data_IF_777237295360
#
_entry.id   IF_777237295360
#
_cell.length_a   1.000
_cell.length_b   1.000
_cell.length_c   1.000
_cell.angle_alpha   90.00
_cell.angle_beta   90.00
_cell.angle_gamma   90.00
#
_symmetry.space_group_name_H-M   'P 1'
#
loop_
_entity.id
_entity.type
_entity.pdbx_description
1 polymer ?
#
# COMPACT_ATOMS: atom_id res chain seq x y z
N UNK A 1 -30.10 -12.41 -8.12
CA UNK A 1 -29.13 -12.63 -7.42
C UNK A 1 -28.59 -11.44 -8.05
N UNK A 2 -28.24 -10.41 -7.68
CA UNK A 2 -26.95 -9.20 -7.99
C UNK A 2 -25.75 -9.84 -7.59
N UNK A 3 -25.05 -10.32 -9.20
CA UNK A 3 -23.68 -10.35 -8.63
C UNK A 3 -22.94 -9.56 -8.47
N UNK A 4 -22.45 -9.42 -7.41
CA UNK A 4 -21.27 -8.79 -6.63
C UNK A 4 -20.09 -9.50 -7.34
N UNK A 5 -19.82 -8.46 -7.47
CA UNK A 5 -18.56 -8.51 -8.94
C UNK A 5 -17.25 -8.37 -8.06
N UNK A 6 -16.22 -9.40 -8.29
CA UNK A 6 -15.35 -9.59 -6.98
C UNK A 6 -14.65 -8.01 -7.44
N UNK A 7 -13.62 -8.25 -6.46
CA UNK A 7 -12.32 -6.88 -6.23
C UNK A 7 -12.06 -6.77 -7.87
N UNK A 8 -11.95 -5.61 -8.61
CA UNK A 8 -11.45 -5.82 -9.93
C UNK A 8 -10.56 -6.08 -10.35
N UNK A 9 -10.22 -6.23 -11.19
CA UNK A 9 -8.38 -6.86 -12.16
C UNK A 9 -7.79 -5.75 -11.50
N UNK A 10 -8.03 -4.14 -11.71
CA UNK A 10 -7.18 -3.30 -11.67
C UNK A 10 -6.46 -3.03 -9.84
N UNK A 11 -7.34 -3.61 -9.11
CA UNK A 11 -6.71 -3.68 -7.76
C UNK A 11 -5.67 -4.97 -7.45
N UNK A 12 -6.37 -5.84 -8.07
CA UNK A 12 -5.45 -7.51 -7.67
C UNK A 12 -3.97 -6.74 -8.02
N UNK A 13 -3.77 -6.17 -9.81
CA UNK A 13 -2.72 -6.21 -10.63
C UNK A 13 -1.78 -5.01 -9.59
N UNK A 14 -2.80 -4.36 -9.08
CA UNK A 14 -1.98 -3.00 -8.33
C UNK A 14 -1.40 -3.84 -6.65
N UNK A 15 -1.80 -4.51 -5.97
CA UNK A 15 -1.59 -5.34 -4.94
C UNK A 15 -0.51 -6.20 -4.89
N UNK A 16 -0.41 -6.77 -6.46
CA UNK A 16 0.54 -7.49 -7.07
C UNK A 16 1.86 -6.57 -6.96
N UNK A 17 1.85 -5.52 -7.98
CA UNK A 17 3.50 -4.46 -8.14
C UNK A 17 3.41 -3.86 -6.48
N UNK A 18 2.44 -3.86 -5.74
CA UNK A 18 2.68 -3.61 -4.08
C UNK A 18 3.26 -4.33 -3.37
N UNK A 19 3.33 -5.95 -3.73
CA UNK A 19 3.77 -6.91 -3.32
C UNK A 19 5.65 -6.67 -3.36
N UNK A 20 5.83 -6.79 -4.62
CA UNK A 20 6.73 -6.26 -5.19
C UNK A 20 7.60 -5.48 -4.43
N UNK A 21 6.98 -4.53 -4.73
CA UNK A 21 7.82 -3.09 -4.37
C UNK A 21 8.06 -3.30 -2.57
N UNK A 22 7.24 -3.95 -1.87
CA UNK A 22 7.48 -4.09 -0.57
C UNK A 22 8.54 -5.51 -0.73
N UNK A 23 8.63 -6.16 -1.35
CA UNK A 23 9.74 -7.32 -0.95
C UNK A 23 11.16 -6.90 -1.15
N UNK A 24 11.23 -5.64 -2.50
CA UNK A 24 12.39 -5.27 -3.19
C UNK A 24 12.74 -4.15 -1.71
N UNK A 25 11.64 -3.42 -1.22
CA UNK A 25 12.18 -2.32 0.28
C UNK A 25 12.70 -3.47 1.05
N UNK A 26 11.66 -4.32 1.80
CA UNK A 26 12.59 -5.23 2.71
C UNK A 26 13.27 -6.22 2.39
N UNK A 27 14.32 -6.58 1.40
CA UNK A 27 15.34 -6.91 0.63
C UNK A 27 16.67 -5.69 0.68
N UNK A 28 16.18 -4.48 0.46
CA UNK A 28 16.77 -3.37 0.72
C UNK A 28 17.23 -2.69 1.93
N UNK A 29 16.37 -3.38 2.97
CA UNK A 29 16.69 -3.08 4.38
C UNK A 29 18.15 -3.32 5.13
N UNK A 30 18.92 -4.17 4.96
CA UNK A 30 20.14 -4.06 5.42
C UNK A 30 21.17 -2.80 4.82
N UNK A 31 20.87 -2.42 4.08
CA UNK A 31 21.56 -1.17 3.16
C UNK A 31 21.11 0.21 3.57
N UNK A 32 19.83 0.02 4.37
CA UNK A 32 19.54 1.73 4.75
C UNK A 32 19.92 1.51 6.19
N UNK A 33 20.98 2.31 6.08
CA UNK A 33 21.79 2.88 7.69
C UNK A 33 20.71 3.60 8.74
N UNK A 34 19.72 4.59 8.08
CA UNK A 34 18.75 5.49 8.14
C UNK A 34 18.01 5.69 8.91
N UNK A 35 17.52 4.40 9.55
CA UNK A 35 16.37 3.86 10.57
C UNK A 35 16.53 2.52 10.91
N UNK A 36 16.09 2.42 11.99
CA UNK A 36 16.28 0.79 12.83
C UNK A 36 15.56 0.36 11.84
N UNK A 37 16.12 -1.07 11.66
CA UNK A 37 15.83 -1.97 10.78
C UNK A 37 14.27 -3.20 11.16
N UNK A 38 14.06 -2.49 12.63
CA UNK A 38 12.96 -3.18 13.64
C UNK A 38 11.92 -2.31 13.47
N UNK A 39 12.42 -1.00 12.81
CA UNK A 39 11.41 -0.02 13.08
C UNK A 39 10.72 0.22 11.14
N UNK A 40 11.23 -0.45 10.55
CA UNK A 40 10.95 -0.58 8.85
C UNK A 40 10.30 -1.89 8.84
N UNK A 41 10.63 -3.02 9.77
CA UNK A 41 9.89 -4.24 9.66
C UNK A 41 8.69 -4.41 10.15
N UNK A 42 8.39 -3.60 11.18
CA UNK A 42 6.79 -3.28 11.94
C UNK A 42 6.04 -2.16 10.78
N UNK A 43 6.95 -0.53 9.64
CA UNK A 43 6.06 -0.70 8.94
C UNK A 43 5.48 -1.51 7.84
N UNK A 44 6.91 -2.22 7.33
CA UNK A 44 6.20 -3.22 6.43
C UNK A 44 5.24 -4.33 6.25
N UNK A 45 5.47 -4.88 7.66
CA UNK A 45 5.16 -6.10 8.39
C UNK A 45 3.08 -6.39 8.26
N UNK A 46 2.74 -5.09 8.24
CA UNK A 46 1.07 -4.75 8.26
C UNK A 46 0.70 -4.90 7.13
N UNK A 47 1.56 -4.03 6.03
CA UNK A 47 1.23 -4.31 4.85
C UNK A 47 1.05 -5.14 3.98
N UNK A 48 2.12 -6.30 4.05
CA UNK A 48 2.10 -7.82 4.00
C UNK A 48 0.77 -8.23 4.13
N UNK A 49 0.25 -8.09 5.07
CA UNK A 49 -1.31 -9.02 5.05
C UNK A 49 -2.41 -8.49 5.01
N UNK A 50 -2.56 -6.93 4.81
CA UNK A 50 -2.62 -6.08 3.89
C UNK A 50 -3.13 -6.86 2.09
N UNK A 51 -2.27 -6.93 2.07
CA UNK A 51 -2.28 -7.75 0.17
C UNK A 51 -2.89 -9.11 0.40
N UNK A 52 -2.76 -10.25 1.08
CA UNK A 52 -3.52 -10.96 1.56
C UNK A 52 -4.98 -10.87 1.56
N UNK A 53 -5.51 -9.78 2.52
CA UNK A 53 -7.03 -9.58 3.03
C UNK A 53 -7.34 -9.13 1.05
N UNK A 54 -7.04 -8.35 0.70
CA UNK A 54 -7.10 -8.25 -1.12
C UNK A 54 -7.68 -9.05 -1.74
N UNK A 55 -6.29 -10.14 -1.94
CA UNK A 55 -6.47 -11.87 -2.54
C UNK A 55 -7.84 -12.76 -2.06
N UNK A 56 -8.20 -12.59 -0.65
CA UNK A 56 -9.26 -13.30 -0.18
C UNK A 56 -10.62 -12.45 -0.66
N UNK A 57 -10.54 -11.22 -0.41
CA UNK A 57 -11.81 -10.47 -1.08
C UNK A 57 -11.88 -10.96 -2.65
N UNK A 58 -10.85 -10.73 -3.36
CA UNK A 58 -11.04 -11.25 -5.05
C UNK A 58 -11.34 -12.63 -5.25
N UNK A 59 -11.10 -13.58 -4.11
CA UNK A 59 -11.24 -14.66 -4.83
C UNK A 59 -12.80 -15.17 -4.14
N UNK A 60 -13.64 -14.56 -2.69
CA UNK A 60 -14.66 -14.62 -2.79
C UNK A 60 -15.19 -13.48 -1.75
N UNK A 61 -15.88 -12.55 -2.32
CA UNK A 61 -15.94 -11.28 -1.79
C UNK A 61 -17.03 -10.77 -1.02
N UNK A 62 -18.01 -12.28 -1.08
CA UNK A 62 -19.33 -12.77 -0.12
C UNK A 62 -18.63 -13.25 1.38
N UNK A 63 -18.22 -14.38 0.85
CA UNK A 63 -17.43 -15.18 2.39
C UNK A 63 -16.43 -13.68 3.22
N UNK A 64 -15.78 -13.24 2.41
CA UNK A 64 -14.87 -12.05 3.04
C UNK A 64 -15.63 -10.39 2.84
N UNK A 65 -16.38 -10.72 2.86
CA UNK A 65 -17.05 -8.93 3.16
C UNK A 65 -16.57 -8.03 4.04
N UNK A 66 -16.37 -8.90 5.37
CA UNK A 66 -15.61 -8.61 6.83
C UNK A 66 -14.46 -7.63 6.55
N UNK A 67 -13.97 -8.42 5.82
CA UNK A 67 -12.55 -8.19 5.50
C UNK A 67 -12.16 -6.73 4.73
N UNK A 68 -13.24 -6.35 3.98
CA UNK A 68 -13.43 -5.22 2.88
C UNK A 68 -13.08 -3.99 4.01
N UNK A 69 -13.55 -3.78 5.18
CA UNK A 69 -13.66 -2.45 6.16
C UNK A 69 -11.90 -2.70 6.65
N UNK A 70 -11.78 -4.10 7.43
CA UNK A 70 -10.38 -4.04 7.68
C UNK A 70 -9.19 -3.50 6.53
N UNK A 71 -9.36 -4.14 5.25
CA UNK A 71 -8.44 -3.77 4.42
C UNK A 71 -8.38 -2.27 3.95
N UNK A 72 -9.61 -1.33 3.98
CA UNK A 72 -9.69 -0.06 3.78
C UNK A 72 -8.85 0.87 4.82
N UNK A 73 -9.37 0.33 5.96
CA UNK A 73 -8.28 0.64 7.03
C UNK A 73 -7.07 0.72 7.10
N UNK A 74 -6.51 -0.88 6.68
CA UNK A 74 -4.99 -0.57 6.48
C UNK A 74 -4.56 -0.35 5.54
N UNK A 75 -5.11 -0.24 4.40
CA UNK A 75 -4.39 1.08 3.30
C UNK A 75 -4.60 2.50 3.88
N UNK A 76 -5.77 3.04 4.30
CA UNK A 76 -5.16 4.34 5.40
C UNK A 76 -4.24 4.56 6.57
N UNK A 77 -3.72 3.37 7.00
CA UNK A 77 -2.55 3.16 7.44
C UNK A 77 -1.34 3.53 7.04
N UNK A 78 -1.44 2.67 6.07
CA UNK A 78 -0.43 2.93 5.21
C UNK A 78 -0.06 4.63 4.20
N UNK A 79 -1.36 4.62 4.12
CA UNK A 79 -0.75 5.76 3.39
C UNK A 79 -0.70 7.06 4.56
N UNK A 80 -1.04 6.73 5.93
CA UNK A 80 -0.14 7.60 6.86
C UNK A 80 1.09 7.68 6.75
N UNK A 81 1.57 6.16 7.17
CA UNK A 81 2.97 5.10 7.05
C UNK A 81 3.75 6.51 5.98
N UNK A 82 3.74 6.09 4.85
CA UNK A 82 3.95 6.76 3.41
C UNK A 82 4.09 8.32 3.73
N UNK A 83 3.40 9.01 3.59
CA UNK A 83 3.32 10.52 4.17
C UNK A 83 4.17 10.80 5.00
N UNK A 84 4.46 9.89 6.53
CA UNK A 84 5.12 10.22 7.48
C UNK A 84 6.58 10.32 6.96
N UNK A 85 6.85 9.14 5.80
CA UNK A 85 8.19 8.76 5.48
C UNK A 85 8.54 9.44 4.60
N UNK A 86 7.80 10.33 3.47
CA UNK A 86 8.17 11.37 2.75
C UNK A 86 8.68 12.95 3.12
N UNK A 87 7.57 12.69 4.24
CA UNK A 87 8.02 14.24 4.71
C UNK A 87 8.90 13.82 5.57
N UNK A 88 9.86 13.13 6.35
CA UNK A 88 10.66 12.65 7.51
C UNK A 88 11.99 12.98 5.96
N UNK A 89 11.80 12.01 4.82
CA UNK A 89 12.75 11.80 3.98
C UNK A 89 12.89 12.86 3.00
N UNK A 90 12.03 14.15 3.33
CA UNK A 90 12.02 15.32 1.88
C UNK A 90 13.33 15.84 1.23
N UNK A 91 13.87 16.01 2.00
CA UNK A 91 15.57 16.86 1.78
C UNK A 91 16.42 15.62 1.04
N UNK A 92 16.16 14.16 1.43
CA UNK A 92 16.90 13.81 0.50
C UNK A 92 16.62 13.34 -0.93
N UNK A 93 14.77 13.07 -0.62
CA UNK A 93 14.07 13.04 -2.03
C UNK A 93 14.85 14.03 -2.80
N UNK A 94 14.73 15.38 -2.26
CA UNK A 94 14.91 16.68 -3.78
C UNK A 94 16.52 16.67 -3.82
N UNK A 95 17.49 15.89 -3.16
CA UNK A 95 18.60 16.09 -3.49
C UNK A 95 18.42 14.69 -4.81
N UNK A 96 18.13 13.42 -4.72
CA UNK A 96 18.23 12.76 -5.29
C UNK A 96 17.40 13.33 -6.74
N UNK A 97 16.41 13.73 -6.84
CA UNK A 97 15.80 14.21 -8.07
C UNK A 97 16.52 15.36 -8.70
N UNK A 98 16.78 16.43 -8.03
CA UNK A 98 17.20 17.47 -8.53
C UNK A 98 19.12 17.42 -8.51
N UNK A 99 19.84 17.33 -7.93
CA UNK A 99 21.33 16.98 -7.93
C UNK A 99 21.54 15.60 -9.10
N UNK A 100 20.70 14.25 -9.49
CA UNK A 100 20.82 13.40 -9.91
C UNK A 100 21.85 12.29 -9.37
N UNK A 101 22.13 12.47 -8.03
CA UNK A 101 23.05 11.78 -6.85
C UNK A 101 22.37 10.78 -6.08
N UNK A 102 21.25 9.91 -6.97
CA UNK A 102 20.50 9.44 -6.54
C UNK A 102 21.50 8.35 -5.48
N UNK A 103 20.95 7.57 -4.52
CA UNK A 103 21.66 6.52 -3.73
C UNK A 103 20.26 5.67 -4.24
N UNK A 104 20.35 4.40 -4.05
CA UNK A 104 19.66 3.08 -4.00
C UNK A 104 18.47 3.09 -3.64
N UNK A 105 18.79 3.66 -2.00
CA UNK A 105 17.76 4.05 -1.47
C UNK A 105 16.78 5.16 -1.34
N UNK A 106 17.03 6.14 -2.23
CA UNK A 106 16.54 7.47 -2.29
C UNK A 106 15.51 6.83 -3.75
N UNK A 107 16.02 5.94 -4.50
CA UNK A 107 15.46 5.28 -5.75
C UNK A 107 14.32 4.74 -5.48
N UNK A 108 14.32 3.85 -3.99
CA UNK A 108 13.36 3.52 -3.36
C UNK A 108 12.43 4.25 -3.08
N UNK A 109 12.65 5.20 -2.19
CA UNK A 109 11.91 6.11 -1.74
C UNK A 109 10.77 6.68 -3.19
N UNK A 110 11.21 7.18 -4.15
CA UNK A 110 10.78 7.88 -4.79
C UNK A 110 9.81 7.33 -5.53
N UNK A 111 9.66 5.18 -5.84
CA UNK A 111 9.08 4.37 -5.63
C UNK A 111 7.71 3.96 -4.86
N UNK A 112 8.35 3.99 -3.93
CA UNK A 112 7.68 4.24 -2.32
C UNK A 112 6.07 5.67 -2.38
N UNK A 113 6.90 6.48 -2.84
CA UNK A 113 6.05 8.01 -3.33
C UNK A 113 4.67 7.91 -4.36
N UNK A 114 5.58 6.81 -5.35
CA UNK A 114 4.72 6.96 -6.67
C UNK A 114 3.23 6.01 -5.98
N UNK A 115 3.50 5.08 -5.17
CA UNK A 115 2.34 4.39 -4.34
C UNK A 115 0.96 5.12 -3.48
N UNK A 116 1.63 6.36 -3.40
CA UNK A 116 0.02 7.21 -2.66
C UNK A 116 -0.97 7.87 -3.16
N UNK A 117 -0.60 8.28 -4.61
CA UNK A 117 -2.24 8.14 -5.24
C UNK A 117 -2.87 7.13 -5.55
N UNK A 118 -2.10 6.04 -5.79
CA UNK A 118 -2.59 4.78 -5.65
C UNK A 118 -3.35 4.04 -4.37
N UNK A 119 -2.62 4.63 -3.35
CA UNK A 119 -3.34 4.21 -2.20
C UNK A 119 -4.80 4.82 -1.91
N UNK A 120 -4.63 6.03 -2.35
CA UNK A 120 -6.16 7.03 -2.39
C UNK A 120 -6.76 6.87 -3.18
N UNK A 121 -6.55 6.50 -4.54
CA UNK A 121 -7.86 5.53 -5.14
C UNK A 121 -8.33 4.18 -4.82
N UNK A 122 -7.51 3.74 -4.10
CA UNK A 122 -7.86 2.16 -3.98
C UNK A 122 -9.03 2.09 -2.39
N UNK A 123 -8.18 3.40 -1.73
CA UNK A 123 -9.01 3.85 -0.34
C UNK A 123 -10.52 4.11 -0.44
N UNK A 124 -10.52 5.09 -1.89
CA UNK A 124 -11.62 5.79 -2.02
C UNK A 124 -12.83 4.74 -3.18
N UNK A 125 -12.32 4.23 -3.81
CA UNK A 125 -12.98 3.21 -4.31
C UNK A 125 -13.76 2.34 -3.42
N UNK A 126 -12.59 1.65 -3.00
CA UNK A 126 -13.47 0.33 -1.16
C UNK A 126 -14.08 1.32 -0.96
N UNK A 127 -14.42 2.48 -0.55
CA UNK A 127 -15.06 3.23 0.39
C UNK A 127 -15.89 3.29 -0.09
N UNK A 128 -16.49 3.60 -1.62
CA UNK A 128 -17.48 3.87 -2.58
C UNK A 128 -18.15 2.35 -2.32
N UNK A 129 -17.66 1.17 -2.54
CA UNK A 129 -18.35 -0.06 -2.43
C UNK A 129 -18.67 -0.32 -1.18
N UNK A 130 -17.86 0.06 0.12
CA UNK A 130 -18.40 0.04 1.54
C UNK A 130 -19.94 0.60 1.56
N UNK A 131 -19.78 1.62 1.70
CA UNK A 131 -21.35 2.40 1.32
C UNK A 131 -22.44 1.77 0.45
N UNK A 132 -22.20 1.64 -0.63
CA UNK A 132 -23.57 1.16 -1.43
C UNK A 132 -23.52 -0.35 -0.73
N UNK A 133 -22.63 -1.16 -0.24
CA UNK A 133 -23.00 -2.55 0.19
C UNK A 133 -23.92 -2.37 1.76
N UNK A 134 -23.63 -0.91 2.24
CA UNK A 134 -24.42 -0.95 3.19
C UNK A 134 -25.93 -0.30 3.12
N UNK A 135 -26.11 0.63 2.45
CA UNK A 135 -27.56 1.03 1.21
C UNK A 135 -28.20 0.00 0.98
N UNK A 136 -27.56 -1.44 -0.01
CA UNK A 136 -28.34 -2.56 -0.55
C UNK A 136 -28.89 -3.55 0.80
N UNK A 137 -28.88 -3.35 2.27
CA UNK A 137 -29.10 -3.55 3.14
C UNK A 137 -30.61 -3.81 3.88
#
# INVERSE_FOLDING_TARGET
>A
MKLHQPLSLSVFIYEVVRVVILLVMAASLQTLSLLSPTLMAYLLAPQLLFVFMALFIWIDELKYRSYLSLYVNGKIVSLWAGLLWVFTSFQSIVKAVVMYTGTAAETMMLLFAVLIPLEIVTIISMGLKLKRSAEDK
#
